data_IF_377344224665
#
_entry.id   IF_377344224665
#
_cell.length_a   1.000
_cell.length_b   1.000
_cell.length_c   1.000
_cell.angle_alpha   90.00
_cell.angle_beta   90.00
_cell.angle_gamma   90.00
#
_symmetry.space_group_name_H-M   'P 1'
#
loop_
_entity.id
_entity.type
_entity.pdbx_description
1 polymer ?
#
# COMPACT_ATOMS: atom_id res chain seq x y z
N UNK A 1 12.20 -11.79 7.49
CA UNK A 1 11.75 -11.83 6.50
C UNK A 1 10.65 -12.81 6.93
N UNK A 2 9.47 -12.59 5.97
CA UNK A 2 8.12 -13.08 6.19
C UNK A 2 7.83 -13.81 4.75
N UNK A 3 7.32 -15.56 5.16
CA UNK A 3 7.01 -16.34 4.03
C UNK A 3 5.65 -15.94 3.80
N UNK A 4 5.14 -15.65 2.45
CA UNK A 4 3.65 -16.22 1.99
C UNK A 4 3.31 -17.28 2.64
N UNK A 5 4.06 -18.43 2.28
CA UNK A 5 3.38 -19.82 2.69
C UNK A 5 3.34 -20.21 4.01
N UNK A 6 3.98 -19.61 4.72
CA UNK A 6 3.91 -20.03 6.42
C UNK A 6 2.78 -18.92 6.83
N UNK A 7 2.96 -17.83 6.94
CA UNK A 7 1.92 -16.32 7.63
C UNK A 7 0.83 -16.91 6.74
N UNK A 8 -0.15 -15.83 7.46
CA UNK A 8 -1.72 -16.16 7.37
C UNK A 8 -1.77 -14.04 7.42
N UNK A 9 -2.25 -13.83 6.71
CA UNK A 9 -2.39 -11.96 6.95
C UNK A 9 -3.27 -11.55 7.87
N UNK A 10 -4.37 -12.53 8.77
CA UNK A 10 -4.87 -12.08 10.27
C UNK A 10 -3.98 -12.35 11.24
N UNK A 11 -2.84 -12.70 11.04
CA UNK A 11 -1.00 -12.27 11.91
C UNK A 11 -0.56 -11.19 11.92
N UNK A 12 -0.44 -10.42 10.65
CA UNK A 12 0.33 -9.48 10.34
C UNK A 12 -0.72 -8.28 9.74
N UNK A 13 -1.92 -8.13 10.69
CA UNK A 13 -2.80 -6.92 10.37
C UNK A 13 -2.80 -5.47 10.81
N UNK A 14 -1.24 -5.93 11.54
CA UNK A 14 -0.62 -4.58 11.86
C UNK A 14 0.00 -3.77 11.14
N UNK A 15 1.26 -4.79 10.69
CA UNK A 15 2.20 -4.49 9.56
C UNK A 15 1.64 -3.68 8.56
N UNK A 16 2.75 -2.33 8.85
CA UNK A 16 2.81 -1.55 7.60
C UNK A 16 3.44 -1.62 6.85
N UNK A 17 4.29 -2.17 6.68
CA UNK A 17 5.94 -2.60 5.83
C UNK A 17 6.11 -4.27 5.95
N UNK A 18 6.32 -4.62 4.91
CA UNK A 18 6.20 -6.53 4.82
C UNK A 18 7.60 -6.80 4.15
N UNK A 19 9.01 -7.31 4.54
CA UNK A 19 9.43 -7.72 3.81
C UNK A 19 9.40 -9.35 4.46
N UNK A 20 9.37 -9.79 2.31
CA UNK A 20 9.25 -11.42 2.28
C UNK A 20 10.33 -11.84 2.44
N UNK A 21 10.65 -13.06 2.51
CA UNK A 21 11.93 -14.07 2.11
C UNK A 21 11.76 -13.89 0.17
N UNK A 22 13.29 -14.13 0.24
CA UNK A 22 14.00 -13.72 -1.64
C UNK A 22 13.11 -15.06 -2.38
N UNK A 23 12.60 -16.00 -1.57
CA UNK A 23 11.78 -16.69 -2.91
C UNK A 23 10.30 -16.26 -2.96
N UNK A 24 9.57 -15.18 -2.45
CA UNK A 24 8.83 -14.80 -2.36
C UNK A 24 8.63 -13.78 -4.14
N UNK A 25 7.56 -14.10 -4.70
CA UNK A 25 7.16 -13.70 -5.97
C UNK A 25 5.88 -13.34 -6.74
N UNK A 26 5.82 -12.39 -7.68
CA UNK A 26 4.34 -11.79 -8.30
C UNK A 26 3.62 -13.18 -8.61
N UNK A 27 2.89 -13.74 -8.65
CA UNK A 27 2.09 -14.76 -9.06
C UNK A 27 0.97 -14.38 -10.33
N UNK A 28 1.94 -13.37 -11.27
CA UNK A 28 1.11 -13.00 -12.43
C UNK A 28 0.27 -13.41 -13.59
N UNK A 29 0.21 -14.91 -13.15
CA UNK A 29 -0.69 -15.60 -13.97
C UNK A 29 -2.22 -15.32 -13.20
N UNK A 30 -2.42 -15.26 -11.97
CA UNK A 30 -3.89 -15.06 -11.41
C UNK A 30 -3.98 -13.59 -11.08
N UNK A 31 -3.10 -13.00 -11.65
CA UNK A 31 -3.65 -11.02 -11.78
C UNK A 31 -4.65 -11.06 -12.32
N UNK A 32 -5.79 -10.20 -11.51
CA UNK A 32 -7.02 -9.94 -11.94
C UNK A 32 -7.19 -8.12 -11.69
N UNK A 33 -8.21 -7.30 -12.31
CA UNK A 33 -8.76 -5.97 -12.07
C UNK A 33 -9.70 -5.78 -12.06
N UNK A 34 -10.34 -4.63 -11.14
CA UNK A 34 -11.92 -4.29 -10.97
C UNK A 34 -11.90 -3.06 -11.68
N UNK A 35 -12.69 -2.68 -12.44
CA UNK A 35 -12.61 -1.11 -13.10
C UNK A 35 -13.79 -0.51 -12.46
N UNK A 36 -13.97 0.73 -11.33
CA UNK A 36 -14.86 1.30 -11.47
C UNK A 36 -14.02 3.18 -11.49
N UNK A 37 -14.27 3.79 -12.44
CA UNK A 37 -13.46 4.84 -12.76
C UNK A 37 -12.46 4.73 -13.17
N UNK A 38 -11.29 4.19 -12.37
CA UNK A 38 -10.05 3.96 -12.62
C UNK A 38 -9.92 2.15 -12.48
N UNK A 39 -9.03 1.64 -12.96
CA UNK A 39 -8.75 0.15 -12.83
C UNK A 39 -8.22 -0.39 -11.61
N UNK A 40 -8.37 -0.85 -10.77
CA UNK A 40 -8.00 -1.61 -9.40
C UNK A 40 -7.54 -2.75 -9.77
N UNK A 41 -5.71 -2.89 -9.91
CA UNK A 41 -5.08 -4.22 -10.42
C UNK A 41 -4.59 -5.13 -8.91
N UNK A 42 -4.96 -6.16 -8.90
CA UNK A 42 -4.36 -6.70 -7.82
C UNK A 42 -3.82 -8.23 -8.35
N UNK A 43 -2.56 -8.55 -7.79
CA UNK A 43 -1.97 -9.87 -8.30
C UNK A 43 -1.56 -10.39 -6.90
N UNK A 44 -1.30 -11.88 -6.52
CA UNK A 44 -1.52 -12.70 -5.61
C UNK A 44 0.37 -13.03 -5.39
N UNK A 45 0.40 -12.10 -3.91
CA UNK A 45 2.36 -12.79 -3.40
C UNK A 45 2.03 -13.96 -3.01
N UNK A 46 3.08 -14.69 -3.87
CA UNK A 46 3.18 -16.32 -3.70
C UNK A 46 5.00 -16.54 -3.64
N UNK A 47 5.25 -17.40 -3.32
CA UNK A 47 6.65 -18.67 -3.14
C UNK A 47 6.78 -19.11 -4.64
N UNK A 48 8.40 -18.67 -5.15
CA UNK A 48 8.92 -19.65 -6.28
C UNK A 48 8.74 -21.21 -5.75
N UNK A 49 8.41 -21.85 -6.81
CA UNK A 49 8.49 -23.82 -6.47
C UNK A 49 9.87 -23.85 -7.07
N UNK A 50 10.47 -24.81 -6.68
CA UNK A 50 11.59 -25.68 -7.37
C UNK A 50 11.31 -25.76 -8.80
N UNK A 51 10.20 -25.87 -9.42
CA UNK A 51 10.77 -25.95 -10.21
C UNK A 51 10.41 -24.90 -11.69
N UNK A 52 10.43 -23.67 -11.00
CA UNK A 52 10.48 -22.52 -11.75
C UNK A 52 9.34 -21.34 -12.04
N UNK A 53 8.40 -22.09 -11.58
CA UNK A 53 6.78 -21.35 -11.41
C UNK A 53 6.37 -21.17 -10.19
N UNK A 54 5.39 -20.23 -9.83
CA UNK A 54 5.18 -19.63 -8.67
C UNK A 54 4.03 -21.23 -7.82
N UNK A 55 4.28 -21.57 -6.85
CA UNK A 55 3.67 -22.50 -5.67
C UNK A 55 1.97 -22.48 -6.16
N UNK A 56 1.12 -23.27 -6.22
CA UNK A 56 -0.05 -23.05 -5.73
C UNK A 56 0.00 -22.86 -3.83
N UNK A 57 -0.75 -21.91 -3.41
CA UNK A 57 -0.94 -22.16 -1.97
C UNK A 57 -2.72 -22.33 -1.63
N UNK A 58 -2.63 -23.13 -0.69
CA UNK A 58 -4.08 -22.89 0.08
C UNK A 58 -5.19 -21.70 0.19
N UNK A 59 -4.51 -20.68 0.57
CA UNK A 59 -4.45 -19.41 0.80
C UNK A 59 -3.88 -18.45 0.41
N UNK A 60 -4.21 -17.27 -0.48
CA UNK A 60 -3.48 -16.20 -1.11
C UNK A 60 -3.63 -14.96 -0.22
N UNK A 61 -3.24 -15.27 0.91
CA UNK A 61 -3.75 -13.46 2.08
C UNK A 61 -3.36 -12.27 1.60
N UNK A 62 -1.37 -12.59 1.21
CA UNK A 62 -1.05 -11.35 0.56
C UNK A 62 -1.12 -10.71 -0.97
N UNK A 63 -0.96 -9.41 -1.13
CA UNK A 63 -1.73 -8.73 -2.62
C UNK A 63 -0.68 -7.81 -3.15
N UNK A 64 -0.09 -8.04 -3.78
CA UNK A 64 0.11 -6.51 -4.53
C UNK A 64 -0.19 -5.81 -5.40
N UNK A 65 -1.06 -4.49 -5.54
CA UNK A 65 -1.59 -3.98 -5.86
C UNK A 65 -1.40 -2.37 -6.69
N UNK A 66 -2.35 -2.18 -7.51
CA UNK A 66 -2.03 -0.63 -7.86
C UNK A 66 -3.25 -0.56 -8.78
N UNK A 67 -3.10 0.95 -9.61
CA UNK A 67 -4.13 1.54 -10.37
C UNK A 67 -3.61 1.81 -11.95
N UNK A 68 -4.67 1.45 -12.93
CA UNK A 68 -4.44 1.84 -13.86
C UNK A 68 -3.28 1.11 -14.79
N UNK A 69 -2.80 0.59 -14.24
CA UNK A 69 -1.32 -0.61 -14.88
C UNK A 69 -1.99 -1.91 -15.25
N UNK A 70 -2.84 -2.49 -15.72
CA UNK A 70 -3.86 -2.80 -16.08
C UNK A 70 -4.61 -3.26 -16.82
N UNK A 71 -5.06 -4.08 -17.60
CA UNK A 71 -6.48 -4.50 -18.46
C UNK A 71 -7.35 -4.26 -17.60
N UNK A 72 -7.28 -5.29 -16.70
CA UNK A 72 -8.37 -5.18 -15.85
C UNK A 72 -8.82 -7.16 -15.99
N UNK A 73 -8.96 -6.94 -17.43
CA UNK A 73 -9.68 -8.57 -18.39
C UNK A 73 -8.69 -9.79 -18.41
N UNK A 74 -7.78 -9.39 -18.76
CA UNK A 74 -6.32 -10.17 -18.82
C UNK A 74 -5.42 -10.26 -17.27
N UNK A 75 -4.92 -11.09 -17.30
CA UNK A 75 -3.72 -11.76 -16.87
C UNK A 75 -2.53 -10.92 -16.73
N UNK A 76 -2.35 -9.51 -16.70
CA UNK A 76 -1.16 -8.07 -17.51
C UNK A 76 -1.02 -7.30 -16.20
N UNK A 77 -0.39 -7.80 -15.13
CA UNK A 77 -0.34 -6.84 -13.78
C UNK A 77 1.46 -6.22 -14.34
N UNK A 78 1.41 -4.88 -14.14
CA UNK A 78 2.47 -4.39 -14.67
C UNK A 78 2.99 -3.20 -13.21
N UNK A 79 2.30 -3.31 -12.05
CA UNK A 79 2.00 -2.20 -11.08
C UNK A 79 3.56 -2.48 -10.30
N UNK A 80 3.96 -1.18 -9.93
CA UNK A 80 4.91 -0.67 -9.13
C UNK A 80 6.59 -1.61 -9.75
N UNK A 81 7.30 -1.98 -9.16
CA UNK A 81 8.38 -2.70 -9.45
C UNK A 81 8.28 -4.34 -9.81
N UNK A 82 7.53 -4.83 -10.42
CA UNK A 82 6.83 -6.22 -10.67
C UNK A 82 7.78 -6.71 -11.62
N UNK A 83 8.63 -6.06 -12.17
CA UNK A 83 9.71 -6.69 -13.23
C UNK A 83 11.02 -7.09 -12.25
N UNK A 84 11.38 -6.24 -10.91
CA UNK A 84 12.54 -6.22 -10.19
C UNK A 84 12.65 -7.17 -9.22
N UNK A 85 13.74 -8.17 -10.00
CA UNK A 85 14.34 -9.63 -9.31
C UNK A 85 14.71 -9.03 -7.70
N UNK A 86 14.70 -8.04 -7.38
CA UNK A 86 15.28 -7.43 -5.88
C UNK A 86 14.19 -7.12 -5.32
N UNK A 87 12.97 -6.73 -5.66
CA UNK A 87 11.88 -6.28 -5.14
C UNK A 87 11.22 -7.34 -4.56
N UNK A 88 11.47 -7.40 -3.02
CA UNK A 88 10.81 -8.08 -2.12
C UNK A 88 10.16 -7.70 -1.24
N UNK A 89 9.68 -6.51 -1.33
CA UNK A 89 8.91 -5.51 0.35
C UNK A 89 7.75 -5.17 -0.27
N UNK A 90 6.33 -4.91 0.21
CA UNK A 90 5.52 -4.53 0.24
C UNK A 90 5.28 -3.35 1.30
N UNK A 91 4.44 -2.23 0.57
CA UNK A 91 4.09 -1.22 1.73
C UNK A 91 2.44 -1.59 1.97
N UNK A 92 1.98 -1.33 2.97
CA UNK A 92 0.68 -0.95 3.01
C UNK A 92 -0.07 -0.02 2.29
N UNK A 93 -1.41 -0.42 1.94
CA UNK A 93 -2.76 0.60 1.58
C UNK A 93 -2.74 1.13 2.51
N UNK A 94 -2.80 2.45 3.01
CA UNK A 94 -3.43 3.37 4.27
C UNK A 94 -4.45 3.91 3.70
N UNK A 95 -4.80 3.85 2.29
CA UNK A 95 -6.32 4.76 1.81
C UNK A 95 -7.21 3.65 2.30
N UNK A 96 -8.18 4.08 3.14
CA UNK A 96 -9.64 3.09 3.41
C UNK A 96 -9.94 2.94 2.10
N UNK A 97 -10.80 4.33 1.76
CA UNK A 97 -11.69 3.89 0.50
C UNK A 97 -11.16 2.96 -0.48
N UNK A 98 -9.83 2.90 -1.01
CA UNK A 98 -9.75 2.07 -2.13
C UNK A 98 -9.88 1.02 -1.70
N UNK A 99 -9.27 0.57 -0.46
CA UNK A 99 -9.06 -1.16 -0.47
C UNK A 99 -10.46 -1.56 -0.12
N UNK A 100 -11.91 -0.71 -0.20
CA UNK A 100 -13.22 -1.52 -0.28
C UNK A 100 -13.21 -2.40 -2.29
N UNK A 101 -12.53 -1.54 -3.05
CA UNK A 101 -12.57 -2.05 -4.53
C UNK A 101 -11.51 -2.67 -4.86
N UNK A 102 -10.48 -3.30 -4.39
CA UNK A 102 -9.16 -3.67 -4.08
C UNK A 102 -9.45 -5.45 -3.90
N UNK A 103 -10.65 -4.98 -2.70
CA UNK A 103 -11.41 -6.13 -2.34
C UNK A 103 -12.21 -6.78 -2.99
N UNK A 104 -13.12 -5.97 -3.84
CA UNK A 104 -14.03 -6.79 -5.26
C UNK A 104 -13.06 -7.10 -5.98
N UNK A 105 -11.50 -6.36 -6.51
CA UNK A 105 -10.78 -7.40 -7.28
C UNK A 105 -10.19 -8.59 -7.08
N UNK A 106 -9.80 -8.72 -5.64
CA UNK A 106 -9.87 -9.93 -4.88
C UNK A 106 -10.83 -11.18 -5.42
N UNK A 107 -12.04 -10.78 -5.11
CA UNK A 107 -13.47 -11.41 -5.18
C UNK A 107 -13.60 -12.34 -6.70
N UNK A 108 -13.38 -11.13 -7.55
CA UNK A 108 -13.01 -11.57 -9.15
C UNK A 108 -12.21 -12.66 -9.28
N UNK A 109 -10.84 -12.76 -8.85
CA UNK A 109 -9.80 -13.34 -8.79
C UNK A 109 -10.09 -14.69 -8.06
N UNK A 110 -11.00 -14.66 -7.11
CA UNK A 110 -11.17 -15.94 -6.16
C UNK A 110 -12.19 -16.93 -7.13
N UNK A 111 -12.96 -15.99 -7.98
CA UNK A 111 -14.53 -16.45 -8.25
C UNK A 111 -13.30 -17.23 -10.11
N UNK A 112 -12.45 -16.40 -10.60
CA UNK A 112 -11.97 -16.65 -11.88
C UNK A 112 -10.97 -17.81 -11.57
N UNK A 113 -10.48 -17.98 -10.61
CA UNK A 113 -9.09 -18.64 -10.61
C UNK A 113 -9.26 -20.20 -9.74
N UNK A 114 -10.35 -20.19 -8.87
CA UNK A 114 -10.58 -20.71 -7.65
C UNK A 114 -10.13 -20.91 -6.46
N UNK A 115 -9.48 -20.03 -6.28
CA UNK A 115 -8.59 -19.16 -4.94
C UNK A 115 -9.30 -18.85 -3.86
N UNK A 116 -8.82 -18.87 -2.44
CA UNK A 116 -9.27 -18.30 -2.15
C UNK A 116 -8.10 -17.42 -0.86
N UNK A 117 -8.90 -16.62 -0.33
CA UNK A 117 -8.00 -15.33 0.48
C UNK A 117 -8.96 -14.60 1.40
N UNK A 118 -8.73 -15.20 2.53
CA UNK A 118 -9.62 -14.86 3.73
C UNK A 118 -9.10 -13.57 4.59
N UNK A 119 -8.05 -13.60 4.26
CA UNK A 119 -7.77 -12.15 5.49
C UNK A 119 -6.77 -11.05 4.28
N UNK A 120 -6.94 -10.75 2.91
CA UNK A 120 -6.32 -10.19 1.95
C UNK A 120 -5.80 -8.85 2.49
N UNK A 121 -4.54 -8.72 2.65
CA UNK A 121 -3.37 -7.47 2.95
C UNK A 121 -3.05 -7.27 1.47
N UNK A 122 -3.59 -5.82 1.05
CA UNK A 122 -3.06 -4.98 0.05
C UNK A 122 -1.89 -4.36 0.43
N UNK A 123 -0.94 -4.46 -0.61
CA UNK A 123 0.72 -3.83 -0.52
C UNK A 123 0.98 -3.56 -1.68
N UNK A 124 2.12 -2.24 -1.85
CA UNK A 124 2.12 -1.98 -3.08
C UNK A 124 4.05 -2.56 -2.83
N UNK A 125 4.11 -3.31 -4.12
CA UNK A 125 5.36 -4.09 -4.40
C UNK A 125 6.74 -3.44 -4.76
N UNK A 126 7.49 -3.31 -3.85
CA UNK A 126 8.85 -2.51 -4.34
C UNK A 126 9.75 -3.16 -3.54
N UNK A 127 11.22 -2.30 -4.40
CA UNK A 127 12.37 -2.88 -3.42
C UNK A 127 12.04 -2.31 -1.76
N UNK A 128 12.43 -0.86 -1.53
CA UNK A 128 12.49 -0.68 -0.51
C UNK A 128 11.50 0.29 0.04
N UNK A 129 10.66 -0.30 0.80
CA UNK A 129 9.71 0.79 1.61
C UNK A 129 10.40 1.94 2.23
N UNK A 130 11.60 1.58 3.28
CA UNK A 130 12.15 2.85 3.86
C UNK A 130 12.33 3.90 3.38
N UNK A 131 12.83 4.13 1.83
CA UNK A 131 13.43 5.46 1.48
C UNK A 131 11.62 5.81 1.06
N UNK A 132 10.58 4.86 0.72
CA UNK A 132 9.04 5.90 0.36
C UNK A 132 8.86 6.47 1.86
N UNK A 133 8.46 5.56 2.95
CA UNK A 133 8.23 5.99 4.08
C UNK A 133 9.25 7.42 4.80
N UNK A 134 10.58 7.41 4.86
CA UNK A 134 11.20 8.61 4.70
C UNK A 134 10.97 9.67 3.74
N UNK A 135 10.56 9.50 2.89
CA UNK A 135 10.10 10.65 1.72
C UNK A 135 8.55 11.33 2.39
N UNK A 136 7.83 10.25 3.02
CA UNK A 136 6.50 11.01 3.42
C UNK A 136 6.96 11.96 4.85
N UNK A 137 7.92 11.13 5.75
CA UNK A 137 8.28 11.62 6.59
C UNK A 137 9.04 13.76 6.64
N UNK A 138 9.71 13.69 5.57
CA UNK A 138 10.27 14.35 5.58
C UNK A 138 9.42 16.08 4.56
N UNK A 139 8.42 15.42 3.77
CA UNK A 139 7.02 16.28 2.70
C UNK A 139 6.54 16.84 4.64
N UNK A 140 5.97 16.17 5.20
CA UNK A 140 5.17 16.14 6.81
C UNK A 140 5.66 17.20 7.29
N UNK A 141 6.91 17.03 8.10
CA UNK A 141 8.02 17.69 8.74
C UNK A 141 8.18 19.10 8.27
N UNK A 142 8.13 19.37 6.89
CA UNK A 142 8.06 20.23 6.03
C UNK A 142 6.73 21.13 6.44
N UNK A 143 6.20 20.48 6.03
CA UNK A 143 4.54 21.01 6.16
C UNK A 143 4.13 21.37 7.66
N UNK A 144 4.37 20.35 8.95
CA UNK A 144 4.16 20.89 10.31
C UNK A 144 5.07 22.21 10.45
N UNK A 145 6.19 22.27 10.06
CA UNK A 145 7.25 23.14 10.61
C UNK A 145 6.55 24.66 10.06
N UNK A 146 6.36 24.92 8.53
CA UNK A 146 5.46 25.96 8.53
C UNK A 146 4.32 26.34 8.75
N UNK A 147 3.19 25.03 9.27
CA UNK A 147 2.13 25.35 9.90
C UNK A 147 2.32 26.13 11.35
N UNK A 148 3.49 25.37 12.21
CA UNK A 148 4.19 25.91 13.59
C UNK A 148 4.31 27.37 13.06
N UNK A 149 5.26 27.65 12.05
CA UNK A 149 5.35 29.56 11.73
C UNK A 149 4.08 29.91 11.68
N UNK A 150 3.81 29.71 10.84
CA UNK A 150 2.31 30.17 10.56
C UNK A 150 1.05 30.74 11.68
N UNK A 151 1.07 29.37 12.51
CA UNK A 151 0.78 29.50 13.86
C UNK A 151 1.13 30.81 15.15
N UNK A 152 2.12 30.81 15.11
CA UNK A 152 2.86 31.81 15.75
C UNK A 152 2.90 32.81 15.33
N UNK A 153 3.40 33.24 14.04
CA UNK A 153 3.07 34.13 13.28
C UNK A 153 1.31 34.67 13.95
N UNK A 154 0.38 34.54 13.67
CA UNK A 154 -1.13 34.58 14.16
C UNK A 154 -0.74 34.82 15.36
N UNK A 155 -0.77 33.82 16.36
CA UNK A 155 -0.90 34.65 17.39
C UNK A 155 -0.09 35.46 18.25
N UNK A 156 1.27 35.87 17.91
CA UNK A 156 1.23 37.07 18.21
C UNK A 156 1.10 38.18 17.71
N UNK A 157 0.59 37.95 15.94
CA UNK A 157 -0.23 38.91 15.95
C UNK A 157 -1.56 39.45 16.80
N UNK A 158 -2.32 38.48 16.95
CA UNK A 158 -3.37 38.74 18.10
C UNK A 158 -3.06 39.04 19.51
N UNK A 159 -1.91 38.71 20.07
CA UNK A 159 -1.54 39.18 21.53
C UNK A 159 -0.87 40.88 21.29
N UNK A 160 -0.68 41.14 20.29
CA UNK A 160 -0.29 42.60 19.90
C UNK A 160 -1.38 43.67 19.83
N UNK A 161 -2.27 42.70 18.87
CA UNK A 161 -3.56 43.77 18.33
C UNK A 161 -4.30 43.72 20.00
N UNK A 162 -4.36 42.76 21.01
CA UNK A 162 -4.69 42.57 22.21
C UNK A 162 -4.27 43.59 23.31
N UNK A 163 -2.95 43.83 22.97
CA UNK A 163 -2.52 44.76 23.91
C UNK A 163 -2.65 46.21 23.45
N UNK A 164 -2.52 46.50 22.26
CA UNK A 164 -2.98 47.87 21.50
C UNK A 164 -4.27 47.98 21.81
N UNK A 165 -5.24 47.46 21.89
CA UNK A 165 -6.68 47.69 22.03
C UNK A 165 -6.98 48.07 23.93
N UNK A 166 -6.17 47.15 24.87
CA UNK A 166 -6.00 47.39 26.37
C UNK A 166 -4.95 48.66 26.58
N UNK A 167 -4.50 49.04 25.76
CA UNK A 167 -3.72 50.09 26.25
C UNK A 167 -4.19 51.75 25.84
N UNK A 168 -5.66 51.31 24.58
CA UNK A 168 -6.34 52.63 24.29
C UNK A 168 -7.81 52.80 25.26
N UNK A 169 -7.84 51.61 25.78
CA UNK A 169 -9.48 51.67 26.92
C UNK A 169 -8.90 51.96 27.98
N UNK A 170 -7.57 52.05 28.66
CA UNK A 170 -7.07 53.18 29.77
C UNK A 170 -6.18 54.32 29.64
#
# INVERSE_FOLDING_TARGET
>A
NVSPKEYKGNQLMDAGRIHFSADAKLDLTKSMGFKNLDTYCVVPITVGSTAGGPEQLENYDFWAIGTNCCSGHVADFHCGEYNNVAAHAGLRLMKDEMRSYFRLAVQQAEAAYNIKANHPIFLYWMQDPQTEIIAYHSAAHANWLLGVFVALAVQLLLVVLATVAFAKLG
#
